data_IF_559729743985
#
_entry.id   IF_559729743985
#
_cell.length_a   1.000
_cell.length_b   1.000
_cell.length_c   1.000
_cell.angle_alpha   90.00
_cell.angle_beta   90.00
_cell.angle_gamma   90.00
#
_symmetry.space_group_name_H-M   'P 1'
#
loop_
_entity.id
_entity.type
_entity.pdbx_description
1 polymer ?
#
# COMPACT_ATOMS: atom_id res chain seq x y z
N UNK A 1 18.58 -1.30 -2.97
CA UNK A 1 18.63 -2.03 -3.68
C UNK A 1 18.19 -3.86 -2.96
N UNK A 2 16.79 -3.76 -3.27
CA UNK A 2 16.36 -4.74 -2.29
C UNK A 2 16.63 -6.31 -2.79
N UNK A 3 16.46 -6.23 -4.27
CA UNK A 3 16.58 -7.69 -4.83
C UNK A 3 17.56 -7.19 -5.88
N UNK A 4 19.21 -6.73 -5.60
CA UNK A 4 20.24 -7.00 -6.03
C UNK A 4 21.39 -6.34 -5.35
N UNK A 5 22.15 -6.38 -5.86
CA UNK A 5 23.65 -5.77 -5.61
C UNK A 5 24.13 -4.37 -5.40
N UNK A 6 24.47 -3.51 -4.94
CA UNK A 6 24.74 -1.95 -5.00
C UNK A 6 26.29 -1.88 -5.59
N UNK A 7 26.29 -1.51 -6.85
CA UNK A 7 27.37 -1.02 -7.44
C UNK A 7 27.69 0.69 -7.84
N UNK A 8 29.05 1.08 -7.45
CA UNK A 8 29.25 2.31 -8.00
C UNK A 8 27.74 3.35 -7.38
N UNK A 9 26.69 2.89 -6.58
CA UNK A 9 25.41 4.22 -6.54
C UNK A 9 24.53 3.65 -7.08
N UNK A 10 24.72 2.90 -8.33
CA UNK A 10 23.26 1.72 -8.96
C UNK A 10 23.37 0.50 -8.69
N UNK A 11 21.68 0.44 -8.34
CA UNK A 11 21.83 -1.22 -8.08
C UNK A 11 21.29 -1.93 -9.49
N UNK A 12 21.83 -2.92 -9.54
CA UNK A 12 22.51 -4.06 -10.63
C UNK A 12 20.87 -5.19 -10.04
N UNK A 13 19.69 -5.15 -10.35
CA UNK A 13 18.83 -5.71 -10.28
C UNK A 13 19.12 -7.76 -10.43
N UNK A 14 18.66 -8.46 -9.53
CA UNK A 14 18.51 -9.91 -9.88
C UNK A 14 17.06 -10.00 -10.68
N UNK A 15 16.95 -11.42 -11.46
CA UNK A 15 16.20 -11.49 -12.47
C UNK A 15 15.04 -11.92 -12.24
N UNK A 16 13.84 -10.55 -12.45
CA UNK A 16 12.26 -10.54 -11.87
C UNK A 16 12.45 -9.09 -11.40
N UNK A 17 13.19 -8.39 -11.08
CA UNK A 17 13.35 -7.55 -10.45
C UNK A 17 13.87 -5.92 -11.02
N UNK A 18 13.09 -5.06 -11.18
CA UNK A 18 13.39 -3.57 -11.97
C UNK A 18 13.30 -2.26 -10.97
N UNK A 19 13.69 -1.45 -11.66
CA UNK A 19 13.84 -0.07 -10.69
C UNK A 19 14.87 0.53 -10.64
N UNK A 20 15.05 1.67 -9.63
CA UNK A 20 16.34 2.08 -9.28
C UNK A 20 17.01 1.79 -8.36
N UNK A 21 15.99 0.78 -7.25
CA UNK A 21 16.44 0.30 -6.50
C UNK A 21 16.29 -1.18 -6.03
N UNK A 22 15.70 -1.74 -7.27
CA UNK A 22 15.26 -3.40 -7.21
C UNK A 22 14.00 -3.35 -6.72
N UNK A 23 13.53 -2.74 -6.22
CA UNK A 23 11.89 -3.35 -5.53
C UNK A 23 10.81 -3.73 -6.77
N UNK A 24 10.66 -3.22 -7.72
CA UNK A 24 9.54 -3.40 -8.58
C UNK A 24 9.97 -4.84 -9.24
N UNK A 25 8.65 -5.65 -9.40
CA UNK A 25 8.54 -6.91 -9.87
C UNK A 25 8.93 -7.11 -11.31
N UNK A 26 9.01 -7.50 -12.05
CA UNK A 26 9.16 -7.88 -13.66
C UNK A 26 8.72 -9.31 -13.49
N UNK A 27 7.29 -8.70 -14.68
CA UNK A 27 6.84 -10.24 -15.32
C UNK A 27 7.39 -11.05 -16.14
N UNK A 28 8.50 -10.26 -16.76
CA UNK A 28 9.03 -11.10 -18.06
C UNK A 28 10.35 -12.45 -17.15
N UNK A 29 9.54 -13.29 -17.44
CA UNK A 29 9.13 -14.38 -16.48
C UNK A 29 8.53 -15.26 -15.81
N UNK A 30 7.12 -14.87 -15.86
CA UNK A 30 6.05 -15.42 -15.14
C UNK A 30 5.72 -15.01 -13.90
N UNK A 31 4.49 -15.36 -13.39
CA UNK A 31 3.63 -15.41 -12.12
C UNK A 31 4.80 -16.05 -10.64
N UNK A 32 6.07 -16.66 -11.26
CA UNK A 32 6.92 -16.61 -9.73
C UNK A 32 7.15 -15.60 -8.69
N UNK A 33 7.10 -14.55 -9.57
CA UNK A 33 7.52 -13.66 -8.56
C UNK A 33 6.54 -12.66 -8.20
N UNK A 34 5.38 -13.45 -8.16
CA UNK A 34 4.56 -13.27 -6.93
C UNK A 34 4.29 -13.86 -6.12
N UNK A 35 4.84 -14.48 -5.15
CA UNK A 35 5.33 -15.37 -4.42
C UNK A 35 4.31 -16.56 -4.86
N UNK A 36 4.26 -16.76 -6.54
CA UNK A 36 3.44 -18.06 -6.71
C UNK A 36 1.41 -17.83 -5.87
N UNK A 37 1.20 -16.66 -5.21
CA UNK A 37 0.30 -16.24 -4.80
C UNK A 37 -0.53 -15.58 -5.93
N UNK A 38 -0.10 -14.55 -5.95
CA UNK A 38 -0.46 -13.32 -7.16
C UNK A 38 -0.70 -13.72 -8.52
N UNK A 39 -1.22 -12.61 -9.72
CA UNK A 39 -1.11 -12.29 -11.06
C UNK A 39 0.05 -11.29 -10.96
N UNK A 40 0.90 -11.35 -11.55
CA UNK A 40 1.63 -10.33 -12.55
C UNK A 40 1.02 -9.83 -13.85
N UNK A 41 1.02 -8.42 -13.64
CA UNK A 41 0.25 -7.95 -14.24
C UNK A 41 1.13 -6.29 -14.80
N UNK A 42 1.00 -6.04 -16.10
CA UNK A 42 1.66 -5.10 -16.53
C UNK A 42 0.57 -3.92 -16.95
N UNK A 43 0.82 -2.88 -15.96
CA UNK A 43 -0.04 -1.53 -16.07
C UNK A 43 0.29 -0.35 -17.16
N UNK A 44 -0.39 0.11 -17.85
CA UNK A 44 0.15 1.21 -18.61
C UNK A 44 0.28 2.59 -17.91
N UNK A 45 1.13 2.98 -17.87
CA UNK A 45 2.10 4.04 -17.17
C UNK A 45 0.69 5.68 -18.24
N UNK A 46 0.56 6.67 -17.42
CA UNK A 46 -0.01 7.95 -18.15
C UNK A 46 0.47 8.89 -18.32
N UNK A 47 2.04 8.30 -18.02
CA UNK A 47 3.00 9.43 -18.73
C UNK A 47 4.10 8.14 -19.35
N UNK A 48 4.61 9.03 -20.39
CA UNK A 48 5.58 8.49 -21.55
C UNK A 48 5.93 7.09 -21.82
N UNK A 49 4.43 6.08 -22.12
CA UNK A 49 4.03 4.88 -22.31
C UNK A 49 5.04 3.99 -21.45
N UNK A 50 5.52 4.06 -20.31
CA UNK A 50 5.51 4.21 -19.16
C UNK A 50 5.08 2.66 -18.74
N UNK A 51 5.66 1.24 -18.81
CA UNK A 51 5.12 0.21 -18.72
C UNK A 51 5.28 -0.34 -16.98
N UNK A 52 4.22 -0.68 -16.37
CA UNK A 52 4.87 -1.36 -15.25
C UNK A 52 4.71 -2.62 -14.48
N UNK A 53 5.41 -3.51 -14.42
CA UNK A 53 4.82 -4.87 -13.93
C UNK A 53 4.55 -4.69 -12.52
N UNK A 54 3.53 -5.09 -11.85
CA UNK A 54 2.88 -5.50 -10.45
C UNK A 54 2.36 -6.97 -10.08
N UNK A 55 1.65 -6.64 -8.90
CA UNK A 55 1.37 -8.20 -8.52
C UNK A 55 -0.27 -7.45 -8.05
N UNK A 56 -0.90 -8.66 -8.84
CA UNK A 56 -2.68 -8.26 -8.38
C UNK A 56 -2.77 -9.18 -7.37
N UNK A 57 -2.37 -9.32 -5.88
CA UNK A 57 -2.48 -10.04 -4.50
C UNK A 57 -3.56 -10.45 -4.52
N UNK A 58 -4.38 -11.80 -4.21
CA UNK A 58 -5.18 -12.08 -3.70
C UNK A 58 -5.63 -11.74 -2.27
N UNK A 59 -6.87 -11.64 -2.05
CA UNK A 59 -7.29 -10.95 -0.63
C UNK A 59 -6.96 -11.67 0.38
N UNK A 60 -5.87 -11.21 1.53
CA UNK A 60 -5.07 -11.26 2.69
C UNK A 60 -3.64 -11.45 2.28
N UNK A 61 -3.55 -10.83 1.56
CA UNK A 61 -1.91 -11.31 0.88
C UNK A 61 -1.52 -9.84 0.35
N UNK A 62 0.08 -9.12 0.61
CA UNK A 62 0.54 -7.90 0.36
C UNK A 62 2.00 -7.80 0.05
N UNK A 63 2.40 -6.41 0.28
CA UNK A 63 3.26 -5.95 -0.14
C UNK A 63 3.48 -6.46 -2.11
N UNK A 64 4.94 -5.93 -2.88
CA UNK A 64 4.86 -6.19 -4.34
C UNK A 64 4.96 -7.57 -4.97
N UNK A 65 4.79 -8.35 -4.14
CA UNK A 65 5.67 -9.74 -4.85
C UNK A 65 4.33 -10.88 -3.78
N UNK A 66 3.18 -9.93 -3.13
CA UNK A 66 2.23 -11.09 -2.37
C UNK A 66 3.02 -12.18 -1.21
N UNK A 67 4.05 -11.88 -0.83
CA UNK A 67 4.41 -12.58 -0.05
C UNK A 67 4.25 -12.66 1.49
N UNK A 68 3.91 -10.88 1.40
CA UNK A 68 3.22 -10.82 3.10
C UNK A 68 1.71 -11.36 3.25
N UNK A 69 1.06 -11.68 4.60
CA UNK A 69 -0.11 -12.37 4.84
C UNK A 69 -0.72 -10.99 5.95
N UNK A 70 -1.72 -10.28 5.14
CA UNK A 70 -2.61 -9.43 6.35
C UNK A 70 -3.42 -10.14 7.24
N UNK A 71 -2.86 -10.13 8.10
CA UNK A 71 -4.46 -10.86 9.40
C UNK A 71 -4.62 -9.60 10.56
N UNK A 72 -6.06 -9.66 10.51
CA UNK A 72 -6.07 -8.78 11.39
C UNK A 72 -5.42 -8.55 12.65
N UNK A 73 -4.76 -7.75 13.35
CA UNK A 73 -4.35 -7.72 14.41
C UNK A 73 -5.58 -7.85 15.50
N UNK A 74 -4.74 -8.84 16.27
CA UNK A 74 -5.27 -8.99 17.66
C UNK A 74 -5.91 -7.76 18.45
N UNK A 75 -6.74 -7.54 19.05
CA UNK A 75 -7.58 -6.83 19.46
C UNK A 75 -6.59 -5.90 20.74
N UNK A 76 -5.98 -5.27 20.85
CA UNK A 76 -5.52 -4.53 22.58
C UNK A 76 -6.58 -3.85 22.86
N UNK A 77 -6.93 -3.99 23.70
CA UNK A 77 -7.69 -3.55 24.95
C UNK A 77 -7.36 -2.07 25.12
N UNK A 78 -7.66 -0.95 25.30
CA UNK A 78 -6.84 0.42 26.00
C UNK A 78 -7.61 0.28 26.75
N UNK A 79 -6.35 -0.09 27.97
CA UNK A 79 -6.32 -0.29 29.77
C UNK A 79 -6.40 0.86 30.58
N UNK A 80 -6.56 2.07 29.67
CA UNK A 80 -6.66 3.69 30.21
C UNK A 80 -7.85 3.94 30.68
N UNK A 81 -7.88 4.54 31.81
CA UNK A 81 -9.19 5.07 32.39
C UNK A 81 -8.99 6.45 32.17
N UNK A 82 -8.25 6.97 31.27
CA UNK A 82 -8.41 8.63 31.27
C UNK A 82 -8.32 8.87 29.58
N UNK A 83 -9.46 10.31 29.33
CA UNK A 83 -9.30 11.15 28.24
C UNK A 83 -8.72 10.87 27.19
N UNK A 84 -8.32 9.92 26.52
CA UNK A 84 -7.68 10.39 25.14
C UNK A 84 -7.06 10.99 24.36
N UNK A 85 -8.75 11.58 24.10
CA UNK A 85 -8.84 13.12 22.96
C UNK A 85 -9.57 13.75 23.43
N UNK A 86 -9.38 15.11 23.28
CA UNK A 86 -9.14 16.83 23.54
C UNK A 86 -10.91 17.19 22.84
N UNK A 87 -11.81 18.03 23.07
CA UNK A 87 -12.90 18.31 22.57
C UNK A 87 -12.85 18.56 21.21
N UNK A 88 -11.82 18.51 20.57
CA UNK A 88 -11.26 18.62 19.12
C UNK A 88 -12.18 17.93 18.06
N UNK A 89 -12.49 16.78 18.38
CA UNK A 89 -13.11 15.89 17.21
C UNK A 89 -14.87 15.57 17.85
N UNK A 90 -16.17 15.24 17.34
CA UNK A 90 -17.26 15.01 17.30
C UNK A 90 -17.36 13.64 18.29
N UNK A 91 -16.62 13.22 18.32
CA UNK A 91 -16.86 11.75 19.07
C UNK A 91 -15.78 11.53 20.29
N UNK A 92 -15.37 12.52 20.87
CA UNK A 92 -14.27 11.99 22.09
C UNK A 92 -14.05 11.39 22.22
N UNK A 93 -13.93 10.00 23.53
CA UNK A 93 -13.31 8.65 23.79
C UNK A 93 -14.20 7.49 22.32
N UNK A 94 -15.16 7.87 22.17
CA UNK A 94 -16.07 6.73 21.18
C UNK A 94 -15.98 6.55 19.61
N UNK A 95 -14.49 7.08 19.46
CA UNK A 95 -14.30 7.07 18.12
C UNK A 95 -14.91 5.75 17.35
N UNK A 96 -15.45 5.84 16.20
CA UNK A 96 -15.97 4.16 16.38
C UNK A 96 -14.86 3.67 15.46
N UNK A 97 -13.78 3.94 15.29
CA UNK A 97 -12.72 3.32 14.64
C UNK A 97 -11.58 2.87 15.29
N UNK A 98 -11.71 3.38 16.49
CA UNK A 98 -10.37 3.43 17.98
C UNK A 98 -10.67 2.47 19.03
N UNK A 99 -12.46 2.76 19.40
CA UNK A 99 -13.07 2.29 21.04
C UNK A 99 -12.58 0.85 21.02
N UNK A 100 -12.59 0.05 20.38
CA UNK A 100 -12.17 -1.27 19.95
C UNK A 100 -10.61 -2.12 20.09
N UNK A 101 -9.63 -1.02 19.69
CA UNK A 101 -8.22 -0.94 19.53
C UNK A 101 -7.80 0.15 19.12
N UNK A 102 -6.55 0.64 19.68
CA UNK A 102 -5.61 1.37 19.53
C UNK A 102 -4.46 1.23 18.83
N UNK A 103 -4.71 0.15 17.65
CA UNK A 103 -3.85 -0.51 16.57
C UNK A 103 -4.82 -0.68 15.42
N UNK A 104 -5.21 0.18 14.67
CA UNK A 104 -6.10 -0.14 13.27
C UNK A 104 -5.13 -0.18 11.98
N UNK A 105 -5.47 -1.92 11.13
CA UNK A 105 -4.83 -1.86 10.16
C UNK A 105 -5.65 -1.08 9.03
N UNK A 106 -4.69 -0.30 7.89
CA UNK A 106 -5.52 0.71 7.18
C UNK A 106 -4.90 -0.16 5.78
N UNK A 107 -6.18 -0.44 4.95
CA UNK A 107 -5.66 -0.87 3.58
C UNK A 107 -6.22 0.07 2.29
N UNK A 108 -5.26 0.81 1.82
CA UNK A 108 -5.59 1.94 0.93
C UNK A 108 -5.77 0.84 -0.58
N UNK A 109 -7.09 0.96 -1.21
CA UNK A 109 -7.04 0.72 -2.82
C UNK A 109 -6.57 1.94 -3.63
N UNK A 110 -5.98 2.02 -4.79
CA UNK A 110 -5.62 3.44 -5.65
C UNK A 110 -5.71 2.49 -6.87
N UNK A 111 -6.57 3.08 -8.10
CA UNK A 111 -6.57 2.68 -9.38
C UNK A 111 -5.30 2.72 -10.27
N UNK A 112 -5.15 1.36 -10.85
CA UNK A 112 -3.65 1.21 -10.80
C UNK A 112 -3.08 1.94 -11.84
N UNK A 113 -3.96 2.69 -12.79
CA UNK A 113 -3.77 3.99 -13.54
C UNK A 113 -2.56 5.75 -12.96
N UNK A 114 -3.50 4.93 -11.37
CA UNK A 114 -3.18 6.06 -10.63
C UNK A 114 -2.14 6.37 -9.48
N UNK A 115 -2.01 4.70 -9.65
CA UNK A 115 -0.74 4.37 -8.77
C UNK A 115 0.60 4.46 -9.88
N UNK A 116 0.38 3.89 -10.97
CA UNK A 116 1.41 4.19 -11.99
C UNK A 116 2.02 5.84 -12.22
N UNK A 117 0.97 6.59 -11.85
CA UNK A 117 1.30 7.96 -11.74
C UNK A 117 2.30 7.88 -10.36
N UNK A 118 1.89 7.60 -9.41
CA UNK A 118 2.36 8.09 -8.07
C UNK A 118 3.80 7.68 -7.77
N UNK A 119 3.97 6.41 -8.71
CA UNK A 119 5.20 5.45 -8.26
C UNK A 119 6.34 6.01 -9.73
N UNK A 120 6.06 6.67 -10.84
CA UNK A 120 7.39 6.83 -11.92
C UNK A 120 7.73 8.51 -11.28
N UNK A 121 9.06 8.72 -11.43
CA UNK A 121 10.55 9.33 -11.14
C UNK A 121 9.76 10.88 -11.59
N UNK A 122 9.10 10.98 -12.59
CA UNK A 122 8.85 12.08 -13.06
C UNK A 122 7.56 12.86 -12.67
N UNK A 123 7.16 12.44 -11.60
CA UNK A 123 6.32 13.07 -10.77
C UNK A 123 6.94 14.00 -9.48
N UNK A 124 7.90 14.59 -9.91
CA UNK A 124 9.11 15.53 -9.51
C UNK A 124 8.29 17.07 -8.67
N UNK A 125 7.11 17.07 -7.79
CA UNK A 125 6.08 17.89 -7.25
C UNK A 125 4.62 18.41 -7.67
N UNK A 126 4.23 17.20 -8.45
CA UNK A 126 2.87 17.91 -8.91
C UNK A 126 1.79 17.42 -7.59
N UNK A 127 0.96 18.43 -7.06
CA UNK A 127 0.48 18.44 -5.59
C UNK A 127 -1.33 17.86 -5.63
N UNK A 128 -1.27 17.33 -6.64
CA UNK A 128 -2.71 16.54 -7.03
C UNK A 128 -3.05 15.67 -5.81
N UNK A 129 -3.93 15.09 -5.95
CA UNK A 129 -4.28 13.93 -4.60
C UNK A 129 -5.03 13.36 -5.70
N UNK A 130 -4.80 11.87 -5.78
CA UNK A 130 -5.66 10.87 -6.73
C UNK A 130 -6.59 10.25 -5.65
N UNK A 131 -7.75 10.08 -6.27
CA UNK A 131 -8.75 9.08 -5.38
C UNK A 131 -8.56 7.85 -5.00
N UNK A 132 -8.55 7.68 -3.84
CA UNK A 132 -8.72 5.90 -3.51
C UNK A 132 -9.53 5.71 -2.50
N UNK A 133 -9.63 4.43 -2.39
CA UNK A 133 -10.51 3.70 -0.98
C UNK A 133 -10.14 3.75 0.18
N UNK A 134 -10.02 3.50 1.05
CA UNK A 134 -9.57 3.18 2.58
C UNK A 134 -10.37 2.61 3.32
N UNK A 135 -9.67 1.83 3.78
CA UNK A 135 -10.46 0.66 4.66
C UNK A 135 -9.74 0.41 5.70
N UNK A 136 -10.34 0.39 7.12
CA UNK A 136 -10.28 0.07 8.25
C UNK A 136 -10.61 -1.24 8.41
N UNK A 137 -9.77 -2.07 9.28
CA UNK A 137 -9.92 -3.65 9.71
C UNK A 137 -10.12 -3.38 11.38
N UNK A 138 -11.17 -3.52 11.91
CA UNK A 138 -11.26 -3.54 13.62
C UNK A 138 -11.45 -5.02 14.36
N UNK A 139 -11.90 -5.36 14.90
CA UNK A 139 -11.28 -6.41 15.84
C UNK A 139 -12.94 -7.57 15.34
N UNK A 140 -14.12 -6.77 15.00
CA UNK A 140 -14.96 -7.33 14.98
C UNK A 140 -15.75 -7.52 13.84
N UNK A 141 -15.10 -7.90 12.29
CA UNK A 141 -15.23 -7.80 11.23
C UNK A 141 -16.13 -6.57 11.12
N UNK A 142 -16.13 -5.63 11.62
CA UNK A 142 -16.32 -4.12 11.38
C UNK A 142 -15.21 -3.77 10.51
N UNK A 143 -15.88 -3.69 9.04
CA UNK A 143 -15.33 -2.75 7.92
C UNK A 143 -15.38 -1.31 8.21
N UNK A 144 -15.23 -0.12 7.90
CA UNK A 144 -15.37 1.31 7.87
C UNK A 144 -14.30 1.19 6.24
N UNK A 145 -15.18 1.44 5.47
CA UNK A 145 -14.41 2.26 4.13
C UNK A 145 -15.15 3.55 4.20
N UNK A 146 -13.95 3.96 3.82
CA UNK A 146 -13.89 5.68 3.31
C UNK A 146 -13.60 5.91 2.22
N UNK A 147 -14.90 6.16 1.35
CA UNK A 147 -14.56 6.32 -0.30
C UNK A 147 -14.37 7.28 -1.07
N UNK A 148 -13.58 7.59 -1.84
CA UNK A 148 -13.39 9.26 -2.17
C UNK A 148 -12.20 9.88 -1.25
N UNK A 149 -11.36 8.94 -0.77
CA UNK A 149 -10.41 9.63 0.25
C UNK A 149 -9.00 9.89 -1.16
N UNK A 150 -8.51 11.14 -0.76
CA UNK A 150 -7.78 11.67 -1.73
C UNK A 150 -5.72 11.41 -1.15
N UNK A 151 -5.55 10.91 -1.80
CA UNK A 151 -3.64 10.14 -1.95
C UNK A 151 -2.84 11.63 -2.48
N UNK A 152 -1.83 11.42 -1.95
CA UNK A 152 -0.57 11.96 -2.26
C UNK A 152 0.47 11.36 -1.86
N UNK A 153 1.75 11.08 -2.31
CA UNK A 153 3.23 10.58 -2.03
C UNK A 153 3.67 11.98 -1.76
N UNK A 154 3.90 11.81 -0.30
CA UNK A 154 5.02 13.33 -0.01
C UNK A 154 6.54 12.97 -0.21
N UNK A 155 7.24 13.55 -1.32
CA UNK A 155 8.43 14.26 -1.74
C UNK A 155 9.19 14.51 -0.62
#
# INVERSE_FOLDING_TARGET
CTHGTCKNGACACEDGWTGPDCSFVSCKGGAQKCSGLGECVTIPGTLDDVTIDTCECPYGYSLSDCSATMKPLAAVPLLLGIDQYTDEDDYGNNNPIFDETVIAQIYLQIDPDDLAYLILPSNENKRDYLPANMTFYGNSSNIMVMENVGMRVKG
#
